data_IF_519578447608
#
_entry.id   IF_519578447608
#
_cell.length_a   1.000
_cell.length_b   1.000
_cell.length_c   1.000
_cell.angle_alpha   90.00
_cell.angle_beta   90.00
_cell.angle_gamma   90.00
#
_symmetry.space_group_name_H-M   'P 1'
#
loop_
_entity.id
_entity.type
_entity.pdbx_description
1 polymer ?
#
# COMPACT_ATOMS: atom_id res chain seq x y z
N UNK A 1 -3.12 32.47 -2.10
CA UNK A 1 -2.90 31.10 -0.86
C UNK A 1 -1.57 31.38 -0.68
N UNK A 2 -0.45 32.11 0.02
CA UNK A 2 0.89 31.46 0.05
C UNK A 2 1.07 30.52 0.68
N UNK A 3 1.41 29.26 0.07
CA UNK A 3 2.24 27.89 0.95
C UNK A 3 3.02 28.46 1.64
N UNK A 4 3.06 28.74 3.20
CA UNK A 4 4.10 28.39 4.35
C UNK A 4 5.42 27.52 3.91
N UNK A 5 6.46 27.84 3.55
CA UNK A 5 7.70 27.12 3.50
C UNK A 5 7.82 25.62 4.13
N UNK A 6 7.03 24.96 4.00
CA UNK A 6 7.16 23.51 4.85
C UNK A 6 7.17 22.76 3.50
N UNK A 7 8.34 21.87 3.87
CA UNK A 7 8.26 20.50 2.70
C UNK A 7 8.15 19.31 3.48
N UNK A 8 7.53 18.49 2.99
CA UNK A 8 7.67 16.87 3.60
C UNK A 8 8.79 16.24 3.49
N UNK A 9 9.42 15.91 4.42
CA UNK A 9 10.66 15.08 4.49
C UNK A 9 9.96 13.58 4.23
N UNK A 10 10.56 13.00 2.54
CA UNK A 10 10.13 11.76 3.01
C UNK A 10 10.91 10.53 3.53
N UNK A 11 11.93 10.99 3.89
CA UNK A 11 12.97 10.31 5.08
C UNK A 11 12.42 9.80 6.71
N UNK A 12 11.37 10.48 7.08
CA UNK A 12 10.44 10.90 8.05
C UNK A 12 10.51 9.33 9.07
N UNK A 13 9.93 8.79 7.85
CA UNK A 13 10.17 6.76 8.84
C UNK A 13 10.91 6.02 8.16
N UNK A 14 12.13 6.72 7.86
CA UNK A 14 12.87 5.43 7.16
C UNK A 14 13.87 4.45 8.37
N UNK A 15 14.13 5.19 9.64
CA UNK A 15 14.43 3.90 10.51
C UNK A 15 13.53 3.51 11.22
N UNK A 16 11.92 3.40 11.10
CA UNK A 16 11.20 2.58 11.62
C UNK A 16 10.73 1.74 10.26
N UNK A 17 10.60 1.87 9.39
CA UNK A 17 9.90 1.08 7.94
C UNK A 17 10.60 -0.44 8.05
N UNK A 18 11.27 -0.83 8.08
CA UNK A 18 11.48 -2.35 8.26
C UNK A 18 10.84 -2.85 9.71
N UNK A 19 10.59 -2.44 10.56
CA UNK A 19 9.25 -3.07 11.93
C UNK A 19 8.54 -2.69 11.46
N UNK A 20 7.81 -2.08 10.77
CA UNK A 20 6.44 -1.77 9.96
C UNK A 20 5.87 -2.88 10.15
N UNK A 21 5.79 -3.63 8.67
CA UNK A 21 5.57 -5.09 8.20
C UNK A 21 5.55 -6.00 9.43
N UNK A 22 6.40 -5.85 10.25
CA UNK A 22 6.73 -7.14 11.58
C UNK A 22 5.69 -6.50 12.47
N UNK A 23 5.15 -5.30 13.03
CA UNK A 23 4.77 -5.00 13.53
C UNK A 23 3.12 -4.94 12.95
N UNK A 24 2.82 -4.90 11.70
CA UNK A 24 1.63 -4.52 11.38
C UNK A 24 0.52 -5.61 11.62
N UNK A 25 -0.71 -6.17 12.10
CA UNK A 25 -1.45 -7.42 11.82
C UNK A 25 -1.18 -7.24 10.61
N UNK A 26 -1.62 -8.74 10.20
CA UNK A 26 -2.37 -8.61 8.48
C UNK A 26 -3.15 -8.88 8.66
N UNK A 27 -3.12 -8.07 7.28
CA UNK A 27 -5.07 -7.95 6.61
C UNK A 27 -6.02 -9.57 6.51
N UNK A 28 -7.06 -9.43 7.08
CA UNK A 28 -7.60 -10.86 6.79
C UNK A 28 -7.79 -10.83 5.50
N UNK A 29 -7.84 -12.14 5.07
CA UNK A 29 -8.19 -12.17 3.29
C UNK A 29 -9.59 -11.87 2.84
N UNK A 30 -10.49 -11.94 3.92
CA UNK A 30 -12.53 -11.86 3.99
C UNK A 30 -12.23 -10.24 3.40
N UNK A 31 -11.27 -9.43 4.07
CA UNK A 31 -11.38 -7.95 3.07
C UNK A 31 -11.43 -7.47 1.99
N UNK A 32 -10.97 -8.43 1.29
CA UNK A 32 -10.51 -8.59 0.01
C UNK A 32 -12.04 -9.02 -0.43
N UNK A 33 -12.66 -9.60 -0.07
CA UNK A 33 -13.79 -10.11 -0.34
C UNK A 33 -15.06 -9.50 0.19
N UNK A 34 -14.96 -8.48 1.49
CA UNK A 34 -15.94 -7.64 1.54
C UNK A 34 -15.82 -6.37 0.45
N UNK A 35 -14.49 -5.67 0.06
CA UNK A 35 -14.22 -4.40 -0.25
C UNK A 35 -14.62 -5.16 -1.88
N UNK A 36 -14.36 -5.95 -2.59
CA UNK A 36 -15.03 -6.45 -3.84
C UNK A 36 -16.55 -6.75 -3.89
N UNK A 37 -17.08 -7.32 -2.56
CA UNK A 37 -18.67 -6.91 -2.70
C UNK A 37 -18.99 -5.08 -2.42
N UNK A 38 -19.09 -4.65 -1.62
CA UNK A 38 -18.98 -3.24 -1.47
C UNK A 38 -18.96 -2.34 -2.52
N UNK A 39 -17.84 -2.68 -3.33
CA UNK A 39 -17.56 -1.79 -4.60
C UNK A 39 -17.69 -2.19 -6.01
N UNK A 40 -18.53 -3.36 -5.60
CA UNK A 40 -19.19 -4.38 -6.91
C UNK A 40 -17.64 -4.30 -7.78
N UNK A 41 -16.96 -4.85 -7.17
CA UNK A 41 -15.56 -4.88 -8.47
C UNK A 41 -15.67 -6.51 -8.92
N UNK A 42 -15.90 -6.03 -10.30
CA UNK A 42 -15.78 -7.24 -11.77
C UNK A 42 -14.24 -7.55 -12.43
N UNK A 43 -13.20 -7.22 -11.31
CA UNK A 43 -11.57 -7.67 -11.64
C UNK A 43 -11.15 -6.55 -13.24
N UNK A 44 -11.99 -5.65 -13.79
CA UNK A 44 -11.63 -5.30 -14.80
C UNK A 44 -11.46 -3.64 -14.67
N UNK A 45 -11.65 -3.16 -13.28
CA UNK A 45 -11.78 -1.94 -13.23
C UNK A 45 -10.24 -1.57 -12.57
N UNK A 46 -10.33 -0.45 -12.54
CA UNK A 46 -9.11 0.44 -11.81
C UNK A 46 -8.73 0.87 -10.59
N UNK A 47 -7.76 0.08 -9.57
CA UNK A 47 -7.82 0.73 -8.25
C UNK A 47 -6.65 1.63 -7.94
N UNK A 48 -7.16 2.85 -7.19
CA UNK A 48 -5.51 3.43 -6.64
C UNK A 48 -5.91 3.37 -4.76
N UNK A 49 -4.34 2.46 -4.21
CA UNK A 49 -3.86 2.74 -3.08
C UNK A 49 -2.90 3.52 -2.89
N UNK A 50 -4.05 4.57 -1.96
CA UNK A 50 -3.58 6.00 -1.37
C UNK A 50 -2.89 5.51 0.05
N UNK A 51 -1.45 6.02 0.58
CA UNK A 51 -1.01 5.27 1.51
C UNK A 51 -0.71 3.76 1.87
N UNK A 52 -0.09 3.56 0.32
CA UNK A 52 -0.17 1.78 0.75
C UNK A 52 0.70 1.41 1.45
N UNK A 53 1.92 1.84 2.28
CA UNK A 53 2.52 1.70 3.16
C UNK A 53 3.75 0.79 2.47
N UNK A 54 4.02 -0.66 2.92
CA UNK A 54 4.59 -0.89 2.31
C UNK A 54 4.34 -2.51 1.34
N UNK A 55 2.59 -2.23 1.09
CA UNK A 55 2.04 -2.41 0.15
C UNK A 55 1.73 -3.89 0.30
N UNK A 56 1.20 -4.30 1.67
CA UNK A 56 0.46 -5.31 2.59
C UNK A 56 -0.94 -5.24 1.89
N UNK A 57 -2.21 -4.64 1.72
CA UNK A 57 -2.82 -4.32 1.59
C UNK A 57 -2.95 -4.28 -0.07
N UNK A 58 -2.43 -3.87 -0.62
CA UNK A 58 -2.19 -3.11 -1.62
C UNK A 58 -2.23 -4.44 -2.35
N UNK A 59 -1.41 -5.69 -2.48
CA UNK A 59 -1.23 -6.97 -3.06
C UNK A 59 -2.54 -8.03 -2.71
N UNK A 60 -2.82 -7.43 -1.84
CA UNK A 60 -4.33 -8.50 -0.95
C UNK A 60 -5.44 -7.85 -1.95
N UNK A 61 -5.29 -6.96 -2.61
CA UNK A 61 -6.22 -5.88 -3.53
C UNK A 61 -5.81 -6.23 -4.77
N UNK A 62 -5.11 -6.20 -5.32
CA UNK A 62 -4.09 -6.44 -6.74
C UNK A 62 -5.32 -7.54 -7.74
N UNK A 63 -6.25 -8.85 -7.38
CA UNK A 63 -6.43 -9.78 -8.01
C UNK A 63 -7.98 -8.87 -8.24
N UNK A 64 -8.09 -7.98 -7.64
CA UNK A 64 -9.92 -7.32 -7.59
C UNK A 64 -9.69 -6.17 -8.57
N UNK A 65 -8.68 -5.93 -9.75
CA UNK A 65 -9.01 -4.91 -10.61
C UNK A 65 -7.62 -5.34 -11.32
N UNK A 66 -8.49 -5.10 -12.81
CA UNK A 66 -7.71 -4.72 -14.32
C UNK A 66 -5.89 -4.05 -14.23
N UNK A 67 -6.06 -3.41 -13.45
CA UNK A 67 -4.85 -2.51 -13.03
C UNK A 67 -4.84 -1.82 -11.69
N UNK A 68 -4.25 -1.98 -10.80
CA UNK A 68 -3.78 -1.31 -9.78
C UNK A 68 -2.55 -0.42 -9.75
N UNK A 69 -2.61 0.85 -8.80
CA UNK A 69 -1.86 1.81 -8.58
C UNK A 69 -1.67 1.74 -7.11
N UNK A 70 -0.68 2.20 -6.89
CA UNK A 70 -0.22 2.37 -5.22
C UNK A 70 0.75 3.84 -5.30
N UNK A 71 0.60 4.27 -4.22
CA UNK A 71 1.34 5.71 -3.83
C UNK A 71 1.52 5.44 -2.39
N UNK A 72 2.66 6.21 -2.05
CA UNK A 72 3.22 6.14 -0.40
C UNK A 72 4.20 7.45 -0.93
N UNK A 73 3.54 8.57 0.42
CA UNK A 73 4.88 9.57 0.32
C UNK A 73 6.45 9.19 1.33
N UNK A 74 6.68 8.04 1.76
CA UNK A 74 7.31 7.17 2.26
C UNK A 74 8.52 6.89 1.41
N UNK A 75 9.73 7.49 1.05
CA UNK A 75 10.72 6.92 0.13
C UNK A 75 11.28 5.64 0.17
N UNK A 76 11.27 5.12 1.34
CA UNK A 76 11.63 3.99 1.60
C UNK A 76 11.21 2.38 1.19
N UNK A 77 9.67 2.71 1.10
CA UNK A 77 8.46 2.33 0.73
C UNK A 77 8.12 2.13 -0.93
N UNK A 78 8.26 3.11 -1.50
CA UNK A 78 8.38 3.35 -3.11
C UNK A 78 9.46 2.87 -3.49
N UNK A 79 11.10 3.05 -3.40
CA UNK A 79 11.80 2.58 -3.98
C UNK A 79 11.93 1.29 -3.68
N UNK A 80 11.17 -0.02 -3.65
CA UNK A 80 11.12 -1.48 -3.72
C UNK A 80 11.32 -1.99 -5.08
N UNK A 81 12.41 -2.57 -5.34
CA UNK A 81 11.72 -3.85 -6.99
C UNK A 81 10.85 -4.86 -6.93
N UNK A 82 9.47 -4.31 -7.62
CA UNK A 82 8.33 -5.45 -8.08
C UNK A 82 9.11 -6.60 -7.74
N UNK A 83 7.92 -7.46 -6.68
CA UNK A 83 8.89 -8.54 -6.19
C UNK A 83 9.23 -9.06 -5.18
N UNK A 84 10.25 -8.03 -4.90
CA UNK A 84 10.92 -7.93 -3.58
C UNK A 84 10.39 -8.53 -2.18
N UNK A 85 9.99 -10.32 -1.66
CA UNK A 85 9.65 -10.99 -0.84
C UNK A 85 9.54 -10.61 0.48
N UNK A 86 9.38 -9.42 0.92
CA UNK A 86 10.29 -9.28 2.31
C UNK A 86 8.92 -8.31 3.50
N UNK A 87 8.63 -9.26 4.60
CA UNK A 87 8.13 -10.40 5.17
C UNK A 87 6.77 -9.91 4.93
N UNK A 88 5.78 -10.79 3.60
CA UNK A 88 4.33 -10.95 4.14
C UNK A 88 4.40 -12.80 4.24
N UNK A 89 4.47 -13.32 5.58
CA UNK A 89 3.92 -14.81 5.76
C UNK A 89 2.61 -14.74 4.88
N UNK A 90 2.88 -15.66 4.02
CA UNK A 90 1.46 -16.06 3.23
C UNK A 90 1.09 -17.01 4.25
#
# INVERSE_FOLDING_TARGET
MSSSGWSWDESLYAGSAAHYASGRLPYPVELADAVRTCLRLDGTGRLLDVGCGPGSLTLLLAPLSGRLLASTPIRTWSSRPAGSGWPFPT
#
